data_IF_800739333637
#
_entry.id   IF_800739333637
#
_cell.length_a   1.000
_cell.length_b   1.000
_cell.length_c   1.000
_cell.angle_alpha   90.00
_cell.angle_beta   90.00
_cell.angle_gamma   90.00
#
_symmetry.space_group_name_H-M   'P 1'
#
loop_
_entity.id
_entity.type
_entity.pdbx_description
1 polymer ?
#
# COMPACT_ATOMS: atom_id res chain seq x y z
N UNK A 1 13.21 37.62 -1.58
CA UNK A 1 13.64 36.38 -1.02
C UNK A 1 12.57 35.38 0.24
N UNK A 2 11.70 34.62 -0.26
CA UNK A 2 11.39 33.26 0.60
C UNK A 2 11.38 31.63 -0.14
N UNK A 3 12.30 30.75 -0.60
CA UNK A 3 12.48 29.80 -1.30
C UNK A 3 11.71 28.63 -0.13
N UNK A 4 10.82 27.99 -0.16
CA UNK A 4 10.21 27.17 -0.09
C UNK A 4 10.21 25.60 -0.74
N UNK A 5 11.23 24.91 0.47
CA UNK A 5 11.44 23.90 0.19
C UNK A 5 11.02 22.94 0.85
N UNK A 6 10.36 22.11 0.65
CA UNK A 6 9.50 21.09 1.23
C UNK A 6 8.85 20.37 0.10
N UNK A 7 9.10 18.70 -0.09
CA UNK A 7 9.45 17.82 1.35
C UNK A 7 10.36 17.05 0.47
N UNK A 8 11.33 16.72 1.40
CA UNK A 8 12.44 15.80 1.41
C UNK A 8 11.66 14.35 1.73
N UNK A 9 11.10 13.70 1.01
CA UNK A 9 11.01 12.00 1.41
C UNK A 9 12.53 11.17 1.44
N UNK A 10 13.28 11.44 2.22
CA UNK A 10 14.44 10.80 2.55
C UNK A 10 14.20 9.76 3.50
N UNK A 11 14.19 8.50 3.19
CA UNK A 11 14.96 7.25 3.89
C UNK A 11 14.19 6.70 4.92
N UNK A 12 13.40 5.48 4.29
CA UNK A 12 13.39 4.06 5.32
C UNK A 12 14.01 2.88 5.05
N UNK A 13 15.20 3.13 5.22
CA UNK A 13 15.88 1.36 4.82
C UNK A 13 15.54 0.97 6.24
N UNK A 14 14.26 0.47 6.59
CA UNK A 14 14.03 -0.29 7.96
C UNK A 14 13.71 -1.60 7.50
N UNK A 15 14.17 -2.31 7.07
CA UNK A 15 14.11 -3.94 7.39
C UNK A 15 12.73 -4.20 6.42
N UNK A 16 12.21 -4.32 5.53
CA UNK A 16 11.12 -5.22 4.93
C UNK A 16 11.73 -6.65 5.34
N UNK A 17 10.76 -7.44 5.94
CA UNK A 17 10.93 -8.66 6.13
C UNK A 17 10.29 -9.10 4.78
N UNK A 18 11.31 -10.17 3.93
CA UNK A 18 10.94 -10.39 2.50
C UNK A 18 9.46 -11.15 3.01
N UNK A 19 8.67 -10.83 1.69
CA UNK A 19 7.54 -11.40 1.67
C UNK A 19 7.10 -12.54 1.66
N UNK A 20 6.42 -13.33 2.22
CA UNK A 20 6.26 -14.94 1.99
C UNK A 20 5.19 -14.91 0.98
N UNK A 21 5.01 -16.08 0.50
CA UNK A 21 4.61 -16.35 -0.95
C UNK A 21 3.34 -16.53 -1.18
N UNK A 22 2.64 -16.57 0.29
CA UNK A 22 1.19 -17.02 0.48
C UNK A 22 1.19 -14.89 0.09
N UNK A 23 1.76 -13.97 1.12
CA UNK A 23 1.62 -13.04 0.98
C UNK A 23 1.68 -12.25 -0.21
N UNK A 24 2.95 -12.65 -1.04
CA UNK A 24 2.80 -11.94 -2.43
C UNK A 24 1.34 -12.32 -3.01
N UNK A 25 1.05 -13.76 -3.59
CA UNK A 25 -0.29 -14.21 -3.62
C UNK A 25 -1.35 -13.23 -3.41
N UNK A 26 -1.75 -13.14 -2.16
CA UNK A 26 -2.21 -12.39 -1.55
C UNK A 26 -2.93 -10.60 -2.26
N UNK A 27 -1.54 -10.09 -2.58
CA UNK A 27 -1.33 -8.79 -2.87
C UNK A 27 -1.31 -8.86 -4.57
N UNK A 28 -0.99 -9.92 -4.75
CA UNK A 28 -1.23 -10.47 -6.62
C UNK A 28 -3.21 -10.39 -6.74
N UNK A 29 -3.77 -11.20 -5.65
CA UNK A 29 -5.22 -10.92 -5.79
C UNK A 29 -5.60 -9.79 -5.42
N UNK A 30 -5.15 -8.74 -5.07
CA UNK A 30 -5.65 -7.51 -4.77
C UNK A 30 -5.28 -6.72 -5.97
N UNK A 31 -4.69 -6.75 -5.91
CA UNK A 31 -4.16 -6.11 -7.29
C UNK A 31 -4.62 -6.44 -8.78
N UNK A 32 -5.34 -7.57 -8.91
CA UNK A 32 -6.03 -8.35 -9.95
C UNK A 32 -7.66 -7.66 -9.88
N UNK A 33 -7.97 -7.78 -8.56
CA UNK A 33 -9.29 -7.38 -7.94
C UNK A 33 -9.61 -5.57 -8.42
N UNK A 34 -8.66 -5.06 -8.13
CA UNK A 34 -8.78 -3.64 -8.29
C UNK A 34 -8.07 -3.08 -9.00
N UNK A 35 -7.26 -4.11 -10.29
CA UNK A 35 -6.91 -3.56 -11.27
C UNK A 35 -5.48 -2.43 -10.88
N UNK A 36 -4.87 -2.13 -10.02
CA UNK A 36 -4.16 -1.59 -9.38
C UNK A 36 -3.03 -2.01 -8.52
N UNK A 37 -1.68 -1.68 -8.43
CA UNK A 37 -0.46 -2.24 -8.03
C UNK A 37 -0.21 -2.43 -6.24
N UNK A 38 -0.76 -3.47 -5.61
CA UNK A 38 -0.52 -3.42 -4.18
C UNK A 38 0.37 -3.69 -3.25
N UNK A 39 0.86 -2.96 -2.62
CA UNK A 39 1.83 -3.18 -2.09
C UNK A 39 1.66 -3.66 -0.31
N UNK A 40 2.41 -4.79 0.00
CA UNK A 40 2.33 -5.10 1.22
C UNK A 40 3.54 -4.59 1.98
N UNK A 41 3.96 -3.67 3.33
CA UNK A 41 4.89 -3.68 3.91
C UNK A 41 4.49 -3.96 5.29
N UNK A 42 5.52 -4.72 5.44
CA UNK A 42 5.42 -5.73 6.64
C UNK A 42 7.06 -5.18 7.57
N UNK A 43 6.43 -4.98 9.00
CA UNK A 43 7.74 -4.26 10.17
C UNK A 43 7.67 -6.00 10.87
N UNK A 44 9.17 -6.17 11.57
CA UNK A 44 9.41 -6.78 12.65
C UNK A 44 8.23 -7.15 13.25
N UNK A 45 7.65 -6.38 14.26
CA UNK A 45 6.66 -6.51 15.10
C UNK A 45 5.47 -7.31 14.45
N UNK A 46 5.30 -7.66 14.01
CA UNK A 46 3.67 -8.06 13.43
C UNK A 46 3.25 -7.06 13.08
N UNK A 47 3.53 -5.90 13.06
CA UNK A 47 2.31 -4.51 11.92
C UNK A 47 2.76 -4.67 10.78
N UNK A 48 1.78 -4.47 10.26
CA UNK A 48 2.07 -4.37 8.52
C UNK A 48 0.87 -3.38 7.91
N UNK A 49 1.18 -3.11 6.69
CA UNK A 49 0.52 -1.86 6.14
C UNK A 49 0.44 -2.61 4.65
N UNK A 50 -1.26 -2.15 4.05
CA UNK A 50 -1.11 -2.03 2.58
C UNK A 50 -1.30 -1.11 2.28
N UNK A 51 -1.17 -0.73 1.19
CA UNK A 51 -0.67 0.32 0.63
C UNK A 51 -1.62 -0.11 -1.08
N UNK A 52 -2.01 0.59 -1.15
CA UNK A 52 -3.31 0.37 -2.38
C UNK A 52 -3.46 1.99 -2.99
N UNK A 53 -2.72 2.42 -3.92
CA UNK A 53 -2.93 3.78 -5.04
C UNK A 53 -4.18 3.71 -5.58
N UNK A 54 -5.15 4.73 -5.36
CA UNK A 54 -6.01 5.17 -5.86
C UNK A 54 -5.92 6.93 -6.70
N UNK A 55 -6.33 6.77 -7.64
CA UNK A 55 -6.24 7.92 -8.92
C UNK A 55 -7.81 9.13 -8.63
N UNK A 56 -9.12 8.78 -7.79
CA UNK A 56 -10.13 9.38 -7.70
C UNK A 56 -10.59 8.99 -6.50
N UNK A 57 -11.52 9.30 -5.94
CA UNK A 57 -12.24 9.55 -4.75
C UNK A 57 -13.44 8.07 -4.69
N UNK A 58 -13.62 8.12 -6.42
CA UNK A 58 -14.62 6.96 -6.92
C UNK A 58 -14.33 5.91 -6.92
N UNK A 59 -12.59 5.78 -7.40
CA UNK A 59 -11.99 4.43 -6.95
C UNK A 59 -11.89 4.00 -5.26
N UNK A 60 -11.54 4.87 -4.40
CA UNK A 60 -11.86 5.15 -3.11
C UNK A 60 -12.75 4.45 -2.81
N UNK A 61 -13.74 4.86 -3.22
CA UNK A 61 -15.14 4.50 -2.41
C UNK A 61 -15.15 3.40 -2.86
N UNK A 62 -15.19 2.98 -4.25
CA UNK A 62 -14.79 1.13 -4.91
C UNK A 62 -14.18 0.39 -4.02
N UNK A 63 -12.67 0.58 -3.70
CA UNK A 63 -11.69 0.06 -2.14
C UNK A 63 -12.30 0.00 -1.17
N UNK A 64 -13.43 0.79 -0.83
CA UNK A 64 -13.52 0.49 0.49
C UNK A 64 -15.23 -0.58 0.44
N UNK A 65 -15.89 -0.33 -0.29
CA UNK A 65 -17.20 -0.95 -0.50
C UNK A 65 -16.79 -2.43 -1.07
N UNK A 66 -15.57 -2.67 -1.49
CA UNK A 66 -15.50 -4.30 -1.84
C UNK A 66 -14.55 -5.07 -0.59
N UNK A 67 -14.22 -4.07 0.44
CA UNK A 67 -14.01 -4.67 2.14
C UNK A 67 -14.89 -4.58 2.24
N UNK A 68 -16.05 -3.87 2.67
CA UNK A 68 -16.87 -3.77 3.71
C UNK A 68 -18.08 -4.97 3.53
N UNK A 69 -17.74 -5.71 2.25
CA UNK A 69 -18.56 -6.64 1.74
C UNK A 69 -18.26 -8.17 2.03
N UNK A 70 -17.48 -7.99 2.68
CA UNK A 70 -16.63 -9.64 3.59
C UNK A 70 -16.71 -9.75 4.87
#
# INVERSE_FOLDING_TARGET
MRKSTSEKEEGQTRTTTPLTNDQKKMAYQLSTYFDTEVEIKRNRNKSGKIIIPFNSDEELSKLVKAIDQD
#
